data_IF_451667825786
#
_entry.id   IF_451667825786
#
_cell.length_a   1.000
_cell.length_b   1.000
_cell.length_c   1.000
_cell.angle_alpha   90.00
_cell.angle_beta   90.00
_cell.angle_gamma   90.00
#
_symmetry.space_group_name_H-M   'P 1'
#
loop_
_entity.id
_entity.type
_entity.pdbx_description
1 polymer ?
#
# COMPACT_ATOMS: atom_id res chain seq x y z
N UNK A 1 -0.85 -96.21 7.07
CA UNK A 1 -1.80 -97.09 7.07
C UNK A 1 -2.73 -96.37 6.39
N UNK A 2 -3.03 -95.97 5.17
CA UNK A 2 -4.29 -95.39 4.11
C UNK A 2 -5.03 -94.09 4.97
N UNK A 3 -5.24 -93.15 3.96
CA UNK A 3 -5.46 -93.17 2.73
C UNK A 3 -5.85 -91.12 2.53
N UNK A 4 -5.14 -91.35 1.20
CA UNK A 4 -5.72 -90.01 0.32
C UNK A 4 -7.04 -89.48 0.38
N UNK A 5 -7.70 -88.34 0.54
CA UNK A 5 -8.24 -87.61 -0.37
C UNK A 5 -8.90 -86.14 -0.95
N UNK A 6 -8.29 -86.37 -2.56
CA UNK A 6 -8.36 -85.12 -3.23
C UNK A 6 -9.67 -84.37 -3.18
N UNK A 7 -9.76 -83.24 -3.21
CA UNK A 7 -10.77 -82.52 -3.64
C UNK A 7 -10.63 -81.68 -4.03
N UNK A 8 -11.13 -80.94 -5.13
CA UNK A 8 -10.77 -80.55 -6.68
C UNK A 8 -11.18 -79.02 -6.23
N UNK A 9 -9.94 -78.42 -6.93
CA UNK A 9 -10.03 -76.70 -7.19
C UNK A 9 -10.53 -76.37 -8.40
N UNK A 10 -11.96 -75.90 -8.19
CA UNK A 10 -12.90 -75.29 -9.23
C UNK A 10 -12.24 -73.63 -9.71
N UNK A 11 -12.21 -73.13 -10.77
CA UNK A 11 -11.65 -72.05 -11.36
C UNK A 11 -13.20 -71.44 -11.03
N UNK A 12 -13.12 -70.28 -10.26
CA UNK A 12 -14.21 -69.17 -10.08
C UNK A 12 -13.28 -67.94 -11.13
N UNK A 13 -13.68 -67.74 -12.26
CA UNK A 13 -13.08 -66.45 -12.74
C UNK A 13 -14.48 -65.85 -12.56
N UNK A 14 -14.24 -64.49 -11.06
CA UNK A 14 -14.64 -63.28 -11.20
C UNK A 14 -13.89 -62.23 -11.91
N UNK A 15 -14.87 -61.70 -12.68
CA UNK A 15 -14.35 -60.65 -13.37
C UNK A 15 -13.81 -59.51 -12.26
N UNK A 16 -12.40 -58.59 -12.58
CA UNK A 16 -11.98 -57.68 -11.59
C UNK A 16 -12.89 -56.65 -12.21
N UNK A 17 -13.81 -56.14 -11.70
CA UNK A 17 -14.41 -54.81 -12.41
C UNK A 17 -13.06 -53.65 -11.76
N UNK A 18 -12.64 -53.21 -13.07
CA UNK A 18 -11.54 -52.16 -12.61
C UNK A 18 -12.58 -51.06 -13.12
N UNK A 19 -13.29 -50.19 -11.81
CA UNK A 19 -13.57 -48.96 -11.78
C UNK A 19 -12.54 -48.06 -12.13
N UNK A 20 -12.72 -47.61 -13.02
CA UNK A 20 -11.87 -46.58 -14.00
C UNK A 20 -12.53 -45.19 -12.69
N UNK A 21 -11.69 -45.46 -11.83
CA UNK A 21 -11.49 -43.61 -11.35
C UNK A 21 -10.93 -42.89 -12.43
N UNK A 22 -12.54 -42.05 -13.17
CA UNK A 22 -12.12 -40.95 -13.40
C UNK A 22 -11.50 -40.17 -12.86
N UNK A 23 -10.34 -39.89 -13.01
CA UNK A 23 -9.57 -38.81 -12.58
C UNK A 23 -10.01 -37.56 -12.84
N UNK A 24 -11.14 -37.30 -11.90
CA UNK A 24 -11.44 -35.53 -12.01
C UNK A 24 -10.74 -34.92 -12.47
N UNK A 25 -10.76 -34.07 -13.23
CA UNK A 25 -9.78 -32.81 -13.75
C UNK A 25 -9.27 -32.31 -12.63
N UNK A 26 -7.78 -32.35 -12.16
CA UNK A 26 -7.63 -31.49 -11.17
C UNK A 26 -7.85 -29.85 -11.91
N UNK A 27 -9.21 -29.49 -11.12
CA UNK A 27 -8.85 -28.13 -11.53
C UNK A 27 -7.18 -27.44 -10.96
N UNK A 28 -6.38 -27.33 -11.70
CA UNK A 28 -5.09 -26.88 -11.40
C UNK A 28 -5.60 -25.51 -11.30
N UNK A 29 -5.75 -25.07 -9.93
CA UNK A 29 -5.88 -23.68 -9.67
C UNK A 29 -4.39 -23.08 -10.21
N UNK A 30 -5.31 -22.65 -11.57
CA UNK A 30 -3.46 -21.78 -11.76
C UNK A 30 -2.92 -20.96 -10.89
N UNK A 31 -2.15 -21.71 -10.45
CA UNK A 31 -1.05 -20.58 -9.71
C UNK A 31 -0.72 -19.48 -11.02
N UNK A 32 -1.37 -18.23 -10.95
CA UNK A 32 -1.14 -17.23 -11.90
C UNK A 32 0.44 -17.02 -11.79
N UNK A 33 1.03 -17.33 -12.16
CA UNK A 33 2.71 -16.73 -11.89
C UNK A 33 2.62 -15.29 -12.27
N UNK A 34 2.60 -14.82 -11.09
CA UNK A 34 3.39 -13.57 -11.51
C UNK A 34 3.97 -13.12 -12.72
N UNK A 35 3.11 -12.13 -13.41
CA UNK A 35 3.99 -11.63 -14.76
C UNK A 35 5.66 -11.39 -14.75
N UNK A 36 6.58 -11.92 -15.09
CA UNK A 36 7.47 -11.49 -14.86
C UNK A 36 8.28 -10.09 -15.57
N UNK A 37 7.24 -9.76 -16.71
CA UNK A 37 7.33 -8.39 -16.74
C UNK A 37 6.85 -7.17 -15.84
N UNK A 38 5.96 -7.27 -15.13
CA UNK A 38 5.33 -6.86 -14.07
C UNK A 38 6.61 -7.06 -12.80
N UNK A 39 6.65 -8.17 -12.61
CA UNK A 39 7.93 -8.19 -10.92
C UNK A 39 9.40 -7.49 -11.67
N UNK A 40 9.69 -7.46 -12.83
CA UNK A 40 10.83 -6.71 -13.36
C UNK A 40 10.61 -5.44 -12.99
N UNK A 41 9.38 -5.05 -13.88
CA UNK A 41 9.27 -3.69 -14.03
C UNK A 41 8.83 -3.04 -12.21
N UNK A 42 8.19 -3.05 -11.56
CA UNK A 42 8.14 -3.04 -9.82
C UNK A 42 10.06 -3.09 -9.59
N UNK A 43 10.42 -4.30 -9.81
CA UNK A 43 11.82 -4.07 -9.28
C UNK A 43 12.76 -2.68 -9.52
N UNK A 44 12.85 -2.27 -10.96
CA UNK A 44 13.35 -1.73 -11.96
C UNK A 44 13.04 0.00 -11.34
N UNK A 45 11.75 -0.01 -10.78
CA UNK A 45 11.13 1.60 -10.32
C UNK A 45 11.93 2.07 -9.94
N UNK A 46 11.71 3.47 -10.52
CA UNK A 46 12.42 4.68 -9.56
C UNK A 46 11.06 5.53 -8.67
N UNK A 47 11.96 5.36 -7.24
CA UNK A 47 10.79 5.83 -6.22
C UNK A 47 11.52 7.34 -6.11
N UNK A 48 11.91 8.04 -6.66
CA UNK A 48 12.06 9.15 -6.88
C UNK A 48 11.48 10.38 -7.14
N UNK A 49 10.16 9.84 -6.42
CA UNK A 49 8.50 10.51 -7.58
C UNK A 49 8.14 12.13 -6.95
N UNK A 50 8.91 12.64 -6.12
CA UNK A 50 9.33 14.50 -5.90
C UNK A 50 9.27 15.09 -7.08
N UNK A 51 10.05 14.56 -8.01
CA UNK A 51 10.25 15.12 -9.40
C UNK A 51 9.18 14.87 -10.03
N UNK A 52 7.91 14.03 -9.96
CA UNK A 52 6.72 14.53 -10.71
C UNK A 52 6.24 16.02 -10.56
N UNK A 53 6.23 16.17 -9.03
CA UNK A 53 5.51 17.59 -8.58
C UNK A 53 6.54 18.81 -9.26
N UNK A 54 7.44 18.90 -9.80
CA UNK A 54 8.03 19.85 -10.12
C UNK A 54 7.49 20.19 -11.91
N UNK A 55 6.54 19.32 -12.45
CA UNK A 55 6.24 19.81 -13.53
C UNK A 55 4.91 20.66 -13.13
N UNK A 56 5.11 21.60 -14.33
CA UNK A 56 4.30 22.83 -14.45
C UNK A 56 2.96 22.57 -15.09
N UNK A 57 1.72 23.06 -14.74
CA UNK A 57 0.55 22.40 -15.34
C UNK A 57 -0.25 23.82 -15.08
N UNK A 58 -1.16 24.23 -16.09
CA UNK A 58 -2.57 24.48 -16.17
C UNK A 58 -3.47 24.21 -15.48
N UNK A 59 -3.56 25.69 -14.42
CA UNK A 59 -5.00 25.29 -13.24
C UNK A 59 -5.85 26.64 -13.48
N UNK A 60 -6.81 26.01 -13.27
CA UNK A 60 -8.05 27.18 -13.50
C UNK A 60 -8.27 27.76 -11.90
N UNK A 61 -8.16 28.56 -11.68
CA UNK A 61 -8.25 29.49 -10.75
C UNK A 61 -8.89 30.62 -10.93
N UNK A 62 -10.01 31.50 -9.58
CA UNK A 62 -10.37 32.41 -9.22
C UNK A 62 -9.36 33.77 -9.09
N UNK A 63 -9.69 34.87 -9.95
CA UNK A 63 -8.57 36.47 -9.98
C UNK A 63 -9.72 36.77 -8.77
N UNK A 64 -8.94 37.70 -8.05
CA UNK A 64 -9.70 39.05 -7.12
C UNK A 64 -10.94 39.55 -7.39
N UNK A 65 -11.08 39.46 -8.82
CA UNK A 65 -12.66 39.80 -9.33
C UNK A 65 -13.71 38.47 -9.49
N UNK A 66 -13.18 37.47 -9.07
CA UNK A 66 -14.19 35.89 -9.37
C UNK A 66 -14.45 35.72 -11.33
N UNK A 67 -13.02 36.06 -11.59
CA UNK A 67 -13.22 35.32 -12.92
C UNK A 67 -11.90 34.53 -12.90
N UNK A 68 -12.46 33.26 -13.75
CA UNK A 68 -11.58 31.94 -13.85
C UNK A 68 -10.22 32.24 -14.83
N UNK A 69 -9.65 32.29 -13.93
CA UNK A 69 -8.05 32.90 -15.14
C UNK A 69 -7.40 31.29 -15.10
N UNK A 70 -6.42 31.17 -15.94
CA UNK A 70 -5.62 29.75 -16.34
C UNK A 70 -4.02 30.56 -15.69
N UNK A 71 -3.19 29.72 -14.46
CA UNK A 71 -2.12 30.27 -14.32
C UNK A 71 -1.37 28.80 -14.19
N UNK A 72 -0.25 28.99 -15.05
CA UNK A 72 0.45 27.67 -14.67
C UNK A 72 1.67 27.49 -13.77
N UNK A 73 1.79 26.47 -12.84
CA UNK A 73 2.31 26.45 -11.73
C UNK A 73 2.54 24.90 -11.54
N UNK A 74 3.66 24.53 -10.67
CA UNK A 74 4.00 23.36 -10.06
C UNK A 74 2.70 22.80 -9.46
N UNK A 75 2.75 21.30 -9.85
CA UNK A 75 2.16 20.41 -8.91
C UNK A 75 2.22 20.45 -7.51
N UNK A 76 3.64 21.05 -6.96
CA UNK A 76 3.90 21.51 -5.71
C UNK A 76 2.61 22.57 -5.45
N UNK A 77 2.76 23.68 -6.23
CA UNK A 77 1.75 24.63 -6.17
C UNK A 77 0.47 24.28 -6.38
N UNK A 78 0.11 23.38 -6.62
CA UNK A 78 -1.17 23.13 -7.30
C UNK A 78 -1.88 22.17 -6.51
N UNK A 79 -0.97 21.19 -5.23
CA UNK A 79 -1.99 20.61 -4.23
C UNK A 79 -1.80 21.55 -3.33
N UNK A 80 -0.48 22.48 -3.17
CA UNK A 80 -0.36 22.79 -1.67
C UNK A 80 0.31 22.28 -0.76
N UNK A 81 1.13 23.09 -0.07
CA UNK A 81 2.29 22.06 0.67
C UNK A 81 2.53 22.75 1.88
N UNK A 82 2.87 22.40 3.12
CA UNK A 82 3.82 22.89 3.69
C UNK A 82 5.64 22.12 4.22
N UNK A 83 6.05 23.25 4.53
CA UNK A 83 7.71 22.97 4.35
C UNK A 83 7.84 22.97 6.19
N UNK A 84 9.00 22.23 6.66
CA UNK A 84 9.28 22.19 7.88
C UNK A 84 10.17 21.13 7.97
N UNK A 85 10.78 21.28 9.28
CA UNK A 85 11.51 20.32 10.24
C UNK A 85 10.93 19.08 11.12
N UNK A 86 10.97 17.76 10.86
CA UNK A 86 10.46 16.98 12.07
C UNK A 86 10.87 17.03 12.94
N UNK A 87 10.22 17.15 13.96
CA UNK A 87 10.88 17.27 15.59
C UNK A 87 10.65 16.05 16.14
N UNK A 88 9.68 15.32 15.90
CA UNK A 88 9.47 14.17 16.81
C UNK A 88 8.54 13.05 15.51
N UNK A 89 8.91 11.98 16.05
CA UNK A 89 8.35 10.47 15.66
C UNK A 89 7.26 10.41 16.49
N UNK A 90 6.38 9.71 16.19
CA UNK A 90 5.13 8.96 17.57
C UNK A 90 4.97 7.34 17.26
N UNK A 91 5.28 7.03 15.92
CA UNK A 91 4.70 6.15 15.51
C UNK A 91 5.34 5.79 14.30
N UNK A 92 5.23 4.67 13.26
CA UNK A 92 5.94 4.85 12.04
C UNK A 92 4.64 5.48 10.86
N UNK A 93 4.00 6.09 11.30
CA UNK A 93 2.99 6.48 10.37
C UNK A 93 2.76 8.02 11.15
N UNK A 94 2.89 8.64 12.37
CA UNK A 94 2.82 9.70 12.46
C UNK A 94 3.87 10.22 13.64
N UNK A 95 3.96 11.53 12.83
CA UNK A 95 5.07 12.79 13.15
C UNK A 95 4.57 14.03 13.47
N UNK A 96 5.04 14.95 14.09
CA UNK A 96 5.52 16.25 14.11
C UNK A 96 6.49 16.96 13.97
N UNK A 97 6.47 18.28 13.30
CA UNK A 97 7.25 19.14 12.41
C UNK A 97 7.14 20.08 12.72
N UNK A 98 7.95 21.20 12.71
CA UNK A 98 8.30 22.53 12.63
C UNK A 98 7.81 23.29 11.62
N UNK A 99 6.56 23.93 11.16
CA UNK A 99 6.98 24.55 9.94
C UNK A 99 7.46 25.59 9.91
N UNK A 100 8.42 25.97 8.59
CA UNK A 100 9.00 27.00 8.51
C UNK A 100 8.13 28.60 8.21
N UNK A 101 6.96 28.58 7.64
CA UNK A 101 5.43 29.28 7.99
C UNK A 101 4.26 28.96 9.06
N UNK A 102 4.43 29.46 10.24
CA UNK A 102 3.45 29.08 11.71
C UNK A 102 2.25 29.72 11.24
N UNK A 103 1.41 29.26 11.20
CA UNK A 103 0.14 30.19 11.25
C UNK A 103 -0.37 31.08 13.03
N UNK A 104 0.51 30.50 13.72
CA UNK A 104 0.51 31.16 15.02
C UNK A 104 1.27 30.43 16.52
N UNK A 105 0.90 30.60 17.41
CA UNK A 105 1.76 30.81 18.57
C UNK A 105 1.75 29.13 18.96
N UNK A 106 0.69 28.33 18.72
CA UNK A 106 1.24 26.76 19.05
C UNK A 106 2.01 26.16 17.81
N UNK A 107 1.36 26.35 16.62
CA UNK A 107 2.84 25.65 15.96
C UNK A 107 4.20 25.67 15.74
N UNK A 108 4.12 27.02 16.39
CA UNK A 108 6.22 27.82 16.84
C UNK A 108 6.02 27.24 17.87
N UNK A 109 5.86 26.18 19.00
CA UNK A 109 5.82 25.83 19.90
C UNK A 109 6.04 24.57 20.26
N UNK A 110 5.01 24.01 19.74
CA UNK A 110 4.73 22.32 19.63
C UNK A 110 4.65 21.84 18.13
N UNK A 111 4.42 22.49 17.11
CA UNK A 111 4.52 22.45 15.87
C UNK A 111 3.27 21.47 15.48
N UNK A 112 3.49 21.06 13.61
CA UNK A 112 1.83 20.36 13.42
C UNK A 112 2.53 18.98 13.20
N UNK A 113 1.39 18.07 13.78
CA UNK A 113 1.39 16.95 14.03
C UNK A 113 0.74 16.52 12.64
N UNK A 114 1.16 15.37 11.97
CA UNK A 114 0.93 14.52 11.03
C UNK A 114 0.29 13.02 10.98
N UNK A 115 -0.25 12.74 10.45
CA UNK A 115 -0.86 11.14 10.04
C UNK A 115 -0.66 11.30 8.74
N UNK A 116 0.35 10.55 7.84
CA UNK A 116 0.77 9.81 7.05
C UNK A 116 -0.48 9.27 6.08
N UNK A 117 -1.02 9.68 4.65
CA UNK A 117 -1.88 8.98 4.39
C UNK A 117 -1.56 7.81 3.29
N UNK A 118 -2.89 7.40 3.31
CA UNK A 118 -2.35 5.96 2.28
C UNK A 118 -1.49 4.50 3.19
N UNK A 119 -1.40 4.61 4.52
CA UNK A 119 -0.30 3.64 4.79
C UNK A 119 -1.00 3.77 6.37
N UNK A 120 -0.66 2.89 6.66
CA UNK A 120 -1.07 2.48 8.22
C UNK A 120 -0.06 1.45 8.64
N UNK A 121 0.21 1.76 10.57
CA UNK A 121 1.30 1.23 11.15
C UNK A 121 1.16 0.50 11.91
N UNK A 122 1.36 -0.77 12.54
CA UNK A 122 0.93 -1.29 13.89
C UNK A 122 1.01 -0.19 15.08
N UNK A 123 -0.01 -0.29 15.84
CA UNK A 123 -0.13 0.82 16.89
C UNK A 123 0.24 0.53 18.14
N UNK A 124 1.12 1.40 19.05
CA UNK A 124 2.02 0.99 20.33
C UNK A 124 1.05 0.94 21.13
N UNK A 125 1.02 0.16 22.42
CA UNK A 125 0.38 0.16 23.47
C UNK A 125 0.79 1.20 24.33
N UNK A 126 -0.78 1.81 24.27
CA UNK A 126 -0.57 2.99 24.06
C UNK A 126 -2.37 3.53 25.89
N UNK A 127 -2.38 4.59 26.72
CA UNK A 127 -3.88 4.89 26.57
C UNK A 127 -4.76 5.28 26.06
N UNK A 128 -4.20 5.34 24.12
CA UNK A 128 -5.17 5.82 23.63
C UNK A 128 -5.28 4.32 22.76
N UNK A 129 -4.80 3.47 22.80
CA UNK A 129 -4.71 2.56 22.01
C UNK A 129 -4.62 0.75 23.28
N UNK A 130 -5.37 0.95 23.99
CA UNK A 130 -5.80 -0.19 25.20
C UNK A 130 -5.85 -1.73 24.60
N UNK A 131 -6.23 -1.50 23.13
CA UNK A 131 -6.50 -3.23 22.47
C UNK A 131 -5.31 -3.77 21.74
N UNK A 132 -4.43 -2.89 21.57
CA UNK A 132 -2.89 -3.19 21.04
C UNK A 132 -2.41 -4.67 21.86
N UNK A 133 -1.65 -5.64 20.83
CA UNK A 133 -1.57 -6.38 21.62
C UNK A 133 0.50 -6.25 21.49
N UNK A 134 1.11 -6.94 22.79
CA UNK A 134 2.61 -7.38 22.67
C UNK A 134 3.21 -7.92 21.21
N UNK A 135 2.37 -8.29 20.24
CA UNK A 135 2.74 -8.76 19.35
C UNK A 135 2.97 -7.22 18.25
N UNK A 136 1.73 -6.79 18.30
CA UNK A 136 1.78 -5.45 17.38
C UNK A 136 2.63 -4.59 17.91
N UNK A 137 2.77 -4.48 19.41
CA UNK A 137 3.80 -3.07 19.68
C UNK A 137 5.17 -3.87 19.21
N UNK A 138 5.44 -5.03 19.24
CA UNK A 138 7.41 -5.48 18.57
C UNK A 138 7.42 -5.40 16.97
N UNK A 139 6.05 -4.88 16.24
CA UNK A 139 6.04 -4.24 15.20
C UNK A 139 6.24 -2.92 15.15
N UNK A 140 5.26 -2.43 15.62
CA UNK A 140 5.42 -0.74 15.90
C UNK A 140 6.33 0.11 16.62
N UNK A 141 7.43 -0.73 17.26
CA UNK A 141 8.94 -0.45 17.50
C UNK A 141 9.73 -0.49 16.24
N UNK A 142 9.53 -1.62 15.05
CA UNK A 142 10.39 -1.88 14.34
C UNK A 142 10.07 -0.57 13.10
N UNK A 143 9.08 -0.40 13.33
CA UNK A 143 8.03 0.85 12.09
C UNK A 143 8.69 1.75 12.69
N UNK A 144 8.61 2.22 13.59
CA UNK A 144 8.68 3.59 14.34
C UNK A 144 10.20 4.18 14.71
N UNK A 145 11.16 2.78 14.74
CA UNK A 145 12.65 2.99 14.70
C UNK A 145 13.05 3.66 13.02
N UNK A 146 12.53 2.74 12.47
CA UNK A 146 12.69 2.80 10.74
C UNK A 146 11.95 4.39 10.44
N UNK A 147 10.88 4.85 10.65
CA UNK A 147 10.37 6.31 10.22
C UNK A 147 11.36 7.32 10.94
N UNK A 148 11.80 7.30 12.10
CA UNK A 148 12.62 7.86 12.92
C UNK A 148 14.16 7.88 12.10
N UNK A 149 14.59 6.92 11.20
CA UNK A 149 15.54 7.01 10.55
C UNK A 149 15.96 7.46 9.71
N UNK A 150 14.43 7.90 8.82
CA UNK A 150 14.35 8.28 7.41
C UNK A 150 13.99 9.86 7.61
N UNK A 151 12.71 10.28 8.67
CA UNK A 151 12.71 11.67 8.49
C UNK A 151 13.25 12.30 10.11
N UNK A 152 13.26 11.94 10.96
CA UNK A 152 13.63 12.77 12.05
C UNK A 152 14.47 13.52 12.40
N UNK A 153 14.44 14.78 12.39
CA UNK A 153 15.22 16.32 12.47
C UNK A 153 15.80 16.46 10.84
N UNK A 154 15.36 15.96 9.69
CA UNK A 154 15.15 16.35 8.28
C UNK A 154 13.93 17.06 8.35
N UNK A 155 14.46 17.83 7.11
CA UNK A 155 13.24 18.59 6.38
C UNK A 155 12.26 17.88 5.82
N UNK A 156 11.24 18.28 5.68
CA UNK A 156 10.10 17.89 4.97
C UNK A 156 8.89 18.43 4.17
N UNK A 157 8.76 18.28 3.25
CA UNK A 157 7.32 18.75 2.33
C UNK A 157 6.41 17.99 2.19
N UNK A 158 5.16 18.48 3.16
CA UNK A 158 4.14 17.98 3.33
C UNK A 158 2.59 18.20 2.05
N UNK A 159 2.45 17.48 1.95
CA UNK A 159 1.01 17.31 0.82
C UNK A 159 -0.18 17.50 1.73
N UNK A 160 -0.62 18.00 2.03
CA UNK A 160 -1.75 18.42 2.89
C UNK A 160 -2.65 19.67 3.10
N UNK A 161 -3.62 19.73 3.89
CA UNK A 161 -4.27 20.94 4.28
C UNK A 161 -4.33 21.27 5.68
N UNK A 162 -3.95 22.23 6.06
CA UNK A 162 -3.75 22.90 7.99
C UNK A 162 -5.36 22.38 8.35
N UNK A 163 -5.98 22.60 7.43
CA UNK A 163 -7.78 22.63 7.91
C UNK A 163 -8.12 21.53 7.85
N UNK A 164 -7.73 20.54 7.70
CA UNK A 164 -8.19 18.94 7.26
C UNK A 164 -7.75 18.46 8.92
N UNK A 165 -8.01 18.82 9.34
CA UNK A 165 -7.52 17.95 10.91
C UNK A 165 -8.51 16.47 10.80
N UNK A 166 -7.83 16.03 11.74
CA UNK A 166 -8.89 14.57 12.16
C UNK A 166 -8.36 14.37 13.82
N UNK A 167 -9.25 14.87 14.51
CA UNK A 167 -8.62 15.17 15.79
C UNK A 167 -7.63 16.35 15.78
N UNK A 168 -6.63 16.01 16.75
CA UNK A 168 -4.69 16.97 16.74
C UNK A 168 -4.38 16.57 15.53
N UNK A 169 -4.57 15.85 14.57
CA UNK A 169 -3.64 15.58 13.43
C UNK A 169 -4.24 15.93 11.83
N UNK A 170 -3.24 16.69 11.02
CA UNK A 170 -3.67 16.35 9.53
C UNK A 170 -3.33 15.38 9.05
N UNK A 171 -4.12 15.45 8.06
CA UNK A 171 -3.52 14.27 6.62
C UNK A 171 -2.96 14.61 5.84
N UNK A 172 -1.82 14.06 5.58
CA UNK A 172 -0.77 14.65 4.19
C UNK A 172 0.33 13.38 3.50
N UNK A 173 0.87 13.48 2.66
CA UNK A 173 1.36 12.79 1.71
C UNK A 173 2.87 13.55 2.26
N UNK A 174 4.29 12.49 2.61
CA UNK A 174 5.44 13.65 3.44
C UNK A 174 6.59 13.20 2.10
N UNK A 175 7.14 14.54 1.90
CA UNK A 175 7.85 14.30 0.93
C UNK A 175 9.53 14.75 1.74
N UNK A 176 10.63 14.03 1.51
CA UNK A 176 12.65 14.27 2.09
C UNK A 176 13.14 13.86 0.76
N UNK A 177 14.18 13.94 1.40
CA UNK A 177 15.25 14.18 0.88
C UNK A 177 16.01 15.71 -0.08
N UNK A 178 16.90 15.79 -0.33
CA UNK A 178 17.81 17.32 -0.49
C UNK A 178 17.28 18.07 -1.32
N UNK A 179 15.85 17.63 -2.28
CA UNK A 179 14.91 18.89 -3.42
C UNK A 179 13.86 17.79 -3.07
N UNK A 180 13.26 17.22 -1.91
CA UNK A 180 11.90 16.52 -1.54
C UNK A 180 11.34 15.39 -2.73
N UNK A 181 12.88 14.74 -2.97
CA UNK A 181 12.76 13.66 -3.89
C UNK A 181 11.86 12.32 -3.62
N UNK A 182 11.92 11.88 -2.46
CA UNK A 182 11.40 10.85 -1.86
C UNK A 182 10.21 10.96 -0.83
N UNK A 183 9.15 9.98 -1.14
CA UNK A 183 8.38 10.37 -0.37
C UNK A 183 8.26 9.01 1.10
N UNK A 184 8.19 9.44 2.05
CA UNK A 184 8.02 8.85 3.14
C UNK A 184 7.14 7.38 2.91
N UNK A 185 6.35 7.83 2.69
CA UNK A 185 4.71 6.24 2.61
C UNK A 185 5.24 5.29 1.74
N UNK A 186 6.21 5.56 0.31
CA UNK A 186 6.46 4.82 -0.54
C UNK A 186 7.43 4.65 0.34
N UNK A 187 8.68 4.64 1.02
CA UNK A 187 10.01 4.25 1.68
C UNK A 187 9.54 3.46 2.61
N UNK A 188 8.02 3.64 3.25
CA UNK A 188 7.72 2.71 4.46
C UNK A 188 7.07 1.48 3.74
N UNK A 189 6.45 1.44 2.62
CA UNK A 189 5.57 1.00 1.50
C UNK A 189 6.58 0.00 1.13
N UNK A 190 8.07 -0.04 0.74
CA UNK A 190 8.77 -0.47 -0.19
C UNK A 190 9.71 -1.43 0.92
N UNK A 191 10.00 -1.11 2.11
CA UNK A 191 10.83 -1.44 2.84
C UNK A 191 10.37 -2.45 3.29
N UNK A 192 8.33 -2.49 3.22
CA UNK A 192 7.94 -3.42 4.00
C UNK A 192 7.47 -3.44 5.56
N UNK A 193 7.52 -1.78 5.85
CA UNK A 193 7.28 -1.77 7.82
C UNK A 193 5.61 -1.30 7.67
N UNK A 194 5.27 -1.17 6.74
CA UNK A 194 3.26 -1.12 6.96
C UNK A 194 2.27 -1.73 5.81
N UNK A 195 1.51 -1.33 5.87
CA UNK A 195 0.60 -1.52 4.75
C UNK A 195 -0.05 -0.62 4.19
N UNK A 196 -0.84 -0.77 2.57
CA UNK A 196 -1.21 0.83 2.23
C UNK A 196 -2.85 0.45 2.42
N UNK A 197 -3.51 1.43 2.60
CA UNK A 197 -4.88 1.92 2.60
C UNK A 197 -5.59 2.78 1.87
N UNK A 198 -4.94 2.51 0.91
CA UNK A 198 -5.52 2.91 -0.57
C UNK A 198 -6.66 2.14 -0.74
N UNK A 199 -7.69 3.12 -1.41
CA UNK A 199 -9.27 2.39 -1.27
C UNK A 199 -9.49 2.55 -2.84
N UNK A 200 -10.69 2.01 -3.40
CA UNK A 200 -11.42 1.95 -4.73
C UNK A 200 -11.14 3.41 -5.13
N UNK A 201 -12.02 4.27 -4.31
CA UNK A 201 -11.91 5.69 -4.67
C UNK A 201 -10.84 6.23 -5.03
N UNK A 202 -9.40 6.10 -4.46
CA UNK A 202 -8.41 6.57 -4.58
C UNK A 202 -8.08 5.90 -6.03
N UNK A 203 -7.81 4.35 -6.17
CA UNK A 203 -7.15 4.13 -7.22
C UNK A 203 -8.44 4.51 -8.44
N UNK A 204 -9.64 4.69 -8.43
CA UNK A 204 -10.55 5.50 -9.48
C UNK A 204 -9.84 6.86 -10.03
N UNK A 205 -9.34 7.87 -9.29
CA UNK A 205 -9.35 8.64 -9.77
C UNK A 205 -8.04 8.91 -10.62
N UNK A 206 -6.80 7.66 -10.42
CA UNK A 206 -5.61 7.21 -11.29
C UNK A 206 -6.60 6.85 -12.70
N UNK A 207 -7.43 5.81 -12.75
CA UNK A 207 -7.98 5.05 -13.91
C UNK A 207 -8.48 6.33 -14.14
N UNK A 208 -9.52 7.41 -14.02
CA UNK A 208 -10.34 8.40 -14.76
C UNK A 208 -9.30 8.91 -15.24
N UNK A 209 -8.43 9.34 -14.62
CA UNK A 209 -7.14 10.41 -15.17
C UNK A 209 -5.75 9.89 -15.69
N UNK A 210 -5.70 8.56 -15.89
CA UNK A 210 -4.35 8.00 -16.19
C UNK A 210 -3.94 8.59 -17.91
N UNK A 211 -4.72 8.24 -18.85
CA UNK A 211 -4.49 9.23 -20.23
C UNK A 211 -4.41 10.72 -19.89
N UNK A 212 -4.95 11.31 -18.60
CA UNK A 212 -4.72 12.60 -18.98
C UNK A 212 -3.20 13.54 -18.53
N UNK A 213 -2.96 14.28 -19.37
CA UNK A 213 -1.82 15.07 -18.91
C UNK A 213 -1.61 15.83 -18.26
N UNK A 214 -2.92 16.30 -17.13
CA UNK A 214 -3.44 16.93 -16.05
C UNK A 214 -3.80 16.15 -14.88
N UNK A 215 -2.84 15.56 -13.78
CA UNK A 215 -3.53 15.27 -13.05
C UNK A 215 -4.04 16.30 -11.58
N UNK A 216 -5.81 16.59 -11.56
CA UNK A 216 -6.45 17.34 -10.91
C UNK A 216 -6.55 16.73 -8.93
N UNK A 217 -5.82 15.71 -9.11
CA UNK A 217 -5.40 14.68 -7.11
C UNK A 217 -4.34 14.22 -7.22
N UNK A 218 -3.58 14.26 -6.35
CA UNK A 218 -2.11 13.44 -6.09
C UNK A 218 -2.37 12.18 -6.09
N UNK A 219 -3.65 11.17 -5.79
CA UNK A 219 -3.72 10.18 -6.16
C UNK A 219 -3.90 9.76 -7.55
N UNK A 220 -4.67 10.52 -8.80
CA UNK A 220 -4.25 10.66 -10.40
C UNK A 220 -2.40 10.77 -10.50
N UNK A 221 -2.26 11.48 -9.37
CA UNK A 221 -0.60 10.94 -10.19
C UNK A 221 0.27 9.99 -9.22
N UNK A 222 -0.12 9.72 -8.01
CA UNK A 222 0.88 8.82 -7.26
C UNK A 222 -0.23 7.41 -7.19
N UNK A 223 -1.00 7.00 -7.33
CA UNK A 223 -1.62 5.80 -7.20
C UNK A 223 -1.09 4.62 -7.50
N UNK A 224 -0.57 4.61 -9.13
CA UNK A 224 0.78 3.40 -9.51
C UNK A 224 2.24 3.22 -8.45
N UNK A 225 2.34 4.10 -7.85
CA UNK A 225 3.87 4.32 -7.20
C UNK A 225 3.41 3.87 -5.90
N UNK A 226 2.34 3.98 -5.17
CA UNK A 226 1.79 2.96 -4.11
C UNK A 226 2.01 1.51 -4.00
N UNK A 227 0.97 1.40 -5.16
CA UNK A 227 0.80 -0.08 -5.41
C UNK A 227 2.18 -0.30 -6.09
N UNK A 228 2.98 -0.37 -6.68
CA UNK A 228 4.16 -0.66 -7.22
C UNK A 228 5.37 -0.56 -5.61
N UNK A 229 5.37 0.30 -4.59
CA UNK A 229 5.88 0.17 -3.24
C UNK A 229 5.56 -0.79 -2.72
N UNK A 230 4.16 -1.14 -2.16
CA UNK A 230 3.28 -2.19 -1.93
C UNK A 230 4.15 -3.47 -2.14
N UNK A 231 3.98 -3.71 -3.51
CA UNK A 231 4.10 -4.98 -4.31
C UNK A 231 5.54 -5.10 -4.08
N UNK A 232 6.71 -4.29 -4.30
CA UNK A 232 8.26 -4.59 -3.83
C UNK A 232 8.26 -4.93 -2.69
N UNK A 233 8.09 -4.42 -1.95
CA UNK A 233 8.18 -4.97 -0.38
C UNK A 233 7.51 -6.39 -0.28
N UNK A 234 6.48 -7.10 -0.70
CA UNK A 234 5.90 -8.24 -0.23
C UNK A 234 7.12 -9.23 -1.62
N UNK A 235 7.07 -9.05 -2.55
CA UNK A 235 7.72 -9.70 -3.88
C UNK A 235 9.00 -9.86 -2.94
N UNK A 236 10.10 -8.81 -2.83
CA UNK A 236 11.07 -8.60 -2.26
C UNK A 236 11.59 -9.35 -0.80
N UNK A 237 10.13 -9.25 -0.10
CA UNK A 237 10.36 -9.89 1.35
C UNK A 237 10.86 -9.08 2.03
N UNK A 238 10.31 -8.01 2.18
CA UNK A 238 11.26 -6.76 2.85
C UNK A 238 10.75 -6.92 4.31
N UNK A 239 11.02 -6.44 5.43
CA UNK A 239 11.18 -6.66 6.49
C UNK A 239 9.80 -7.61 7.20
N UNK A 240 8.54 -7.19 7.52
CA UNK A 240 7.60 -7.41 7.97
C UNK A 240 7.26 -8.88 7.15
N UNK A 241 7.26 -8.54 5.60
CA UNK A 241 7.27 -9.90 4.85
C UNK A 241 8.22 -10.66 4.48
N UNK A 242 9.08 -10.48 5.55
CA UNK A 242 9.73 -11.39 5.84
C UNK A 242 9.26 -13.11 6.46
N UNK A 243 8.15 -12.23 7.25
CA UNK A 243 7.31 -13.09 8.31
C UNK A 243 6.16 -13.32 7.59
N UNK A 244 5.75 -12.60 6.54
CA UNK A 244 4.19 -12.85 6.16
C UNK A 244 4.66 -12.65 4.35
N UNK A 245 3.48 -13.66 3.94
CA UNK A 245 3.40 -13.75 2.33
C UNK A 245 2.50 -12.86 1.63
N UNK A 246 1.98 -12.20 2.43
CA UNK A 246 1.14 -11.34 1.52
C UNK A 246 0.56 -10.19 2.73
N UNK A 247 0.53 -9.11 2.40
CA UNK A 247 -0.03 -8.06 2.73
C UNK A 247 -1.90 -8.51 3.87
N UNK A 248 -2.73 -9.22 3.67
CA UNK A 248 -3.54 -9.50 3.84
C UNK A 248 -2.94 -10.32 5.44
N UNK A 249 -2.10 -11.60 4.93
CA UNK A 249 -1.47 -12.38 6.03
C UNK A 249 -0.93 -11.33 7.20
N UNK A 250 -0.47 -10.32 7.26
CA UNK A 250 0.51 -9.33 8.23
C UNK A 250 -0.72 -8.63 8.57
N UNK A 251 -1.78 -8.20 7.96
CA UNK A 251 -3.07 -7.62 8.62
C UNK A 251 -4.07 -8.24 9.97
N UNK A 252 -4.00 -9.75 8.91
CA UNK A 252 -4.84 -10.82 9.97
C UNK A 252 -4.43 -11.25 11.36
N UNK A 253 -2.73 -11.10 11.06
CA UNK A 253 -1.57 -11.74 12.45
C UNK A 253 -2.09 -10.63 13.37
N UNK A 254 -1.30 -9.29 12.43
CA UNK A 254 -0.72 -8.46 13.59
C UNK A 254 -1.42 -7.21 13.82
N UNK A 255 -2.63 -6.79 12.71
CA UNK A 255 -3.55 -5.69 13.12
C UNK A 255 -5.08 -6.74 13.88
N UNK A 256 -5.11 -8.19 14.40
CA UNK A 256 -5.87 -8.67 14.67
C UNK A 256 -6.94 -8.00 16.04
N UNK A 257 -6.04 -7.43 16.87
CA UNK A 257 -7.13 -7.15 18.00
C UNK A 257 -7.77 -5.84 17.48
N UNK A 258 -7.94 -5.33 15.84
CA UNK A 258 -8.53 -4.38 15.96
C UNK A 258 -9.75 -4.63 14.96
N UNK A 259 -10.08 -6.07 14.75
CA UNK A 259 -11.31 -6.70 14.57
C UNK A 259 -11.22 -6.96 12.98
N UNK A 260 -12.40 -7.09 12.15
CA UNK A 260 -12.55 -7.17 10.88
C UNK A 260 -12.81 -5.96 10.26
N UNK A 261 -12.12 -5.18 10.88
CA UNK A 261 -12.51 -3.55 10.22
C UNK A 261 -11.68 -3.36 8.95
N UNK A 262 -9.92 -4.24 9.08
CA UNK A 262 -9.18 -4.20 8.19
C UNK A 262 -9.41 -4.93 7.30
N UNK A 263 -10.01 -5.96 7.54
CA UNK A 263 -10.47 -7.41 6.31
C UNK A 263 -11.91 -6.48 5.39
N UNK A 264 -12.31 -6.01 6.10
CA UNK A 264 -13.87 -5.73 5.47
C UNK A 264 -13.65 -4.40 4.73
N UNK A 265 -12.58 -3.51 5.43
CA UNK A 265 -12.01 -2.06 4.05
C UNK A 265 -11.01 -2.72 3.03
N UNK A 266 -10.53 -3.99 3.52
CA UNK A 266 -9.76 -4.41 1.89
C UNK A 266 -8.93 -3.60 1.02
N UNK A 267 -8.06 -2.45 1.75
CA UNK A 267 -7.06 -1.45 1.35
C UNK A 267 -6.51 -2.03 0.20
N UNK A 268 -5.86 -3.33 1.25
CA UNK A 268 -4.47 -4.23 0.61
C UNK A 268 -5.15 -5.12 -0.86
N UNK A 269 -6.13 -5.38 -0.74
CA UNK A 269 -6.98 -6.50 -1.54
C UNK A 269 -6.52 -5.66 -2.98
N UNK A 270 -6.64 -4.56 -2.94
CA UNK A 270 -6.97 -3.97 -4.76
C UNK A 270 -5.25 -3.58 -5.32
N UNK A 271 -4.66 -3.84 -4.27
CA UNK A 271 -3.16 -3.70 -5.12
C UNK A 271 -2.21 -5.19 -4.88
N UNK A 272 -2.25 -6.08 -4.48
CA UNK A 272 -1.93 -7.10 -4.63
C UNK A 272 -2.73 -8.66 -5.40
N UNK A 273 -1.98 -9.09 -6.01
CA UNK A 273 -2.25 -10.55 -6.88
C UNK A 273 -2.82 -11.47 -6.02
N UNK A 274 -3.95 -10.84 -4.67
CA UNK A 274 -4.63 -12.35 -3.73
C UNK A 274 -5.70 -12.69 -4.31
N UNK A 275 -5.64 -14.01 -4.17
CA UNK A 275 -7.00 -15.08 -4.66
C UNK A 275 -8.49 -14.50 -4.36
N UNK A 276 -8.35 -13.65 -3.59
CA UNK A 276 -9.75 -12.93 -3.05
C UNK A 276 -9.99 -11.53 -3.78
N UNK A 277 -9.25 -11.05 -5.18
CA UNK A 277 -9.55 -10.33 -6.19
C UNK A 277 -9.71 -10.39 -7.15
N UNK A 278 -10.91 -11.37 -7.58
CA UNK A 278 -11.42 -12.82 -8.46
C UNK A 278 -11.56 -11.65 -10.27
N UNK A 279 -11.89 -10.40 -10.03
CA UNK A 279 -11.64 -9.72 -11.10
C UNK A 279 -10.69 -8.28 -11.26
N UNK A 280 -10.21 -8.17 -12.64
CA UNK A 280 -9.21 -7.18 -13.04
C UNK A 280 -9.93 -5.79 -12.79
N UNK A 281 -11.08 -5.76 -12.73
CA UNK A 281 -11.33 -4.06 -12.06
C UNK A 281 -11.19 -3.82 -10.66
N UNK A 282 -11.19 -4.92 -9.81
CA UNK A 282 -11.28 -4.61 -8.82
C UNK A 282 -9.46 -5.12 -8.24
N UNK A 283 -8.53 -5.27 -8.88
CA UNK A 283 -7.50 -5.08 -8.78
C UNK A 283 -6.66 -4.20 -9.88
N UNK A 284 -5.67 -3.23 -8.70
CA UNK A 284 -5.41 -2.13 -9.32
C UNK A 284 -4.01 -2.68 -10.42
N UNK A 285 -3.38 -3.56 -9.93
CA UNK A 285 -1.91 -3.64 -10.46
C UNK A 285 -2.73 -4.74 -11.71
N UNK A 286 -3.34 -5.51 -11.77
CA UNK A 286 -4.20 -6.15 -13.34
C UNK A 286 -4.61 -5.37 -14.19
N UNK A 287 -4.98 -4.33 -13.86
CA UNK A 287 -5.76 -3.13 -14.34
C UNK A 287 -4.60 -2.38 -15.16
N UNK A 288 -3.69 -1.98 -13.91
CA UNK A 288 -2.45 -1.26 -15.13
C UNK A 288 -1.50 -1.88 -16.19
N UNK A 289 -1.52 -3.36 -15.55
CA UNK A 289 -0.94 -3.70 -16.40
C UNK A 289 -1.60 -4.23 -18.20
N UNK A 290 -3.08 -4.71 -17.63
CA UNK A 290 -3.82 -4.62 -19.05
C UNK A 290 -3.01 -3.48 -19.60
N UNK A 291 -3.46 -2.10 -19.23
CA UNK A 291 -3.10 -0.99 -19.57
C UNK A 291 -2.13 -0.69 -20.36
N UNK A 292 -0.68 -0.95 -20.02
CA UNK A 292 0.25 -0.90 -20.55
C UNK A 292 0.61 -1.75 -21.61
N UNK A 293 0.14 -2.94 -21.17
CA UNK A 293 0.51 -3.80 -22.44
C UNK A 293 -0.75 -3.89 -23.85
N UNK A 294 -1.40 -2.91 -23.70
CA UNK A 294 -2.33 -2.67 -24.73
C UNK A 294 -1.53 -1.27 -25.60
N UNK A 295 -0.36 -0.26 -24.85
CA UNK A 295 0.33 0.74 -25.22
C UNK A 295 1.50 0.04 -26.25
N UNK A 296 1.94 -0.80 -25.97
CA UNK A 296 2.72 -1.73 -26.69
C UNK A 296 2.42 -2.45 -28.32
#
# INVERSE_FOLDING_TARGET
>A
MKTKNKLKLNLFKGALAVTAFASLPLMTISCNKLDQNLVKEINEYDYNIGNKLNQKVAIKEFDENKNIIETKKTYWNAFGYIEGTVTRVYDGDTFSFMPDHPMDESEKTKGLKVRCKYIDTPESIGPHTPSATELEQSYSDRDTEFAKSLILGKKVRVIGRRTDRTYDRMTGITFFGDNFERCFELEMLKNGFTVSTLSKEDTSDYRIQYDSNVKDTYMGLFAKDFAYAQNYGVLNKQNFFNEFNTAEDLCNTVYSAHGNAWNDHGYYKYLTNSPSAQDSENNFIEWLLQKERGKK
#
